data_IF_708786037394
#
_entry.id   IF_708786037394
#
_cell.length_a   1.000
_cell.length_b   1.000
_cell.length_c   1.000
_cell.angle_alpha   90.00
_cell.angle_beta   90.00
_cell.angle_gamma   90.00
#
_symmetry.space_group_name_H-M   'P 1'
#
loop_
_entity.id
_entity.type
_entity.pdbx_description
1 polymer ?
#
# COMPACT_ATOMS: atom_id res chain seq x y z
N UNK A 1 8.94 -11.07 -29.85
CA UNK A 1 10.01 -11.62 -28.85
C UNK A 1 10.12 -11.62 -27.31
N UNK A 2 10.26 -12.76 -27.13
CA UNK A 2 10.05 -13.83 -25.62
C UNK A 2 10.20 -12.58 -24.46
N UNK A 3 9.48 -12.75 -23.61
CA UNK A 3 9.71 -12.25 -21.90
C UNK A 3 10.99 -13.07 -20.94
N UNK A 4 11.26 -11.92 -20.50
CA UNK A 4 12.83 -12.40 -20.00
C UNK A 4 12.20 -13.17 -18.27
N UNK A 5 12.27 -14.13 -18.01
CA UNK A 5 12.22 -14.81 -16.13
C UNK A 5 13.25 -15.80 -16.51
N UNK A 6 14.16 -15.24 -15.34
CA UNK A 6 15.19 -15.89 -14.73
C UNK A 6 15.78 -15.97 -13.00
N UNK A 7 16.04 -16.90 -12.74
CA UNK A 7 16.64 -16.97 -11.30
C UNK A 7 18.79 -17.51 -10.91
N UNK A 8 19.03 -17.57 -10.67
CA UNK A 8 20.38 -18.32 -9.70
C UNK A 8 21.43 -17.55 -8.60
N UNK A 9 21.28 -18.42 -7.73
CA UNK A 9 21.85 -17.85 -6.38
C UNK A 9 24.22 -18.16 -6.80
N UNK A 10 24.92 -17.47 -6.00
CA UNK A 10 24.76 -17.65 -4.31
C UNK A 10 26.28 -17.21 -3.43
N UNK A 11 25.92 -17.38 -2.56
CA UNK A 11 26.54 -17.09 -1.00
C UNK A 11 26.80 -15.16 -0.10
N UNK A 12 27.09 -15.47 0.94
CA UNK A 12 27.17 -14.96 1.83
C UNK A 12 27.44 -12.94 2.05
N UNK A 13 27.00 -12.55 3.18
CA UNK A 13 27.39 -12.78 4.81
C UNK A 13 26.68 -12.08 5.58
N UNK A 14 25.78 -12.89 6.72
CA UNK A 14 25.24 -12.18 7.99
C UNK A 14 25.46 -11.05 8.70
N UNK A 15 24.66 -10.05 8.30
CA UNK A 15 24.41 -8.70 9.60
C UNK A 15 23.55 -7.92 8.97
N UNK A 16 22.16 -7.56 9.66
CA UNK A 16 21.59 -7.33 8.53
C UNK A 16 21.44 -7.62 7.09
N UNK A 17 20.07 -8.71 6.56
CA UNK A 17 20.01 -8.53 4.68
C UNK A 17 19.44 -7.17 4.70
N UNK A 18 19.42 -6.57 3.30
CA UNK A 18 18.83 -6.07 2.62
C UNK A 18 17.49 -6.69 2.63
N UNK A 19 16.30 -5.57 3.03
CA UNK A 19 14.75 -6.32 2.78
C UNK A 19 14.69 -7.19 2.13
N UNK A 20 14.00 -8.47 2.57
CA UNK A 20 14.91 -9.71 1.39
C UNK A 20 13.57 -9.56 0.64
N UNK A 21 14.03 -9.77 -0.53
CA UNK A 21 13.92 -10.74 -1.32
C UNK A 21 13.35 -12.05 -1.41
N UNK A 22 12.84 -12.59 -1.73
CA UNK A 22 12.19 -14.09 -1.63
C UNK A 22 11.65 -14.40 -3.30
N UNK A 23 12.31 -15.67 -3.73
CA UNK A 23 12.18 -16.30 -4.59
C UNK A 23 10.72 -16.35 -5.12
N UNK A 24 10.06 -15.75 -6.18
CA UNK A 24 9.28 -15.87 -7.23
C UNK A 24 9.07 -17.16 -7.70
N UNK A 25 8.20 -17.84 -7.44
CA UNK A 25 8.52 -19.37 -8.06
C UNK A 25 6.92 -19.48 -9.21
N UNK A 26 6.77 -18.73 -10.63
CA UNK A 26 6.14 -19.25 -11.45
C UNK A 26 4.91 -20.18 -11.35
N UNK A 27 3.68 -20.55 -11.52
CA UNK A 27 3.13 -21.67 -12.11
C UNK A 27 2.85 -21.48 -13.53
N UNK A 28 2.68 -22.60 -14.28
CA UNK A 28 2.09 -23.03 -16.19
C UNK A 28 1.41 -22.61 -16.19
N UNK A 29 1.44 -21.47 -17.44
CA UNK A 29 0.61 -21.29 -18.46
C UNK A 29 -0.98 -21.49 -19.02
N UNK A 30 -1.74 -21.39 -18.48
CA UNK A 30 -3.54 -21.97 -19.46
C UNK A 30 -3.95 -20.50 -19.60
N UNK A 31 -4.39 -20.27 -21.22
CA UNK A 31 -4.42 -19.02 -21.73
C UNK A 31 -6.17 -18.79 -21.25
N UNK A 32 -6.62 -17.58 -21.35
CA UNK A 32 -7.79 -16.96 -21.70
C UNK A 32 -8.42 -16.70 -20.24
N UNK A 33 -7.78 -15.04 -20.40
CA UNK A 33 -9.08 -14.19 -19.56
C UNK A 33 -9.68 -13.16 -19.92
N UNK A 34 -11.25 -13.05 -19.40
CA UNK A 34 -11.85 -12.11 -20.53
C UNK A 34 -11.65 -10.84 -19.53
N UNK A 35 -11.77 -9.43 -20.38
CA UNK A 35 -11.40 -8.12 -19.74
C UNK A 35 -12.61 -7.63 -18.39
N UNK A 36 -11.79 -7.24 -17.55
CA UNK A 36 -12.46 -6.99 -16.58
C UNK A 36 -13.02 -5.48 -16.49
N UNK A 37 -14.95 -4.98 -16.42
CA UNK A 37 -15.12 -4.07 -16.48
C UNK A 37 -15.57 -3.41 -15.39
N UNK A 38 -15.04 -1.78 -14.77
CA UNK A 38 -15.24 -1.80 -13.76
C UNK A 38 -16.33 -0.88 -14.19
N UNK A 39 -17.57 -1.59 -13.49
CA UNK A 39 -18.87 -0.82 -13.40
C UNK A 39 -18.90 0.12 -12.08
N UNK A 40 -19.15 1.51 -13.23
CA UNK A 40 -19.33 2.74 -12.50
C UNK A 40 -20.78 2.11 -11.80
N UNK A 41 -21.08 1.62 -10.75
CA UNK A 41 -22.76 2.10 -9.87
C UNK A 41 -22.84 3.15 -8.82
N UNK A 42 -24.03 3.85 -9.37
CA UNK A 42 -24.60 4.62 -8.42
C UNK A 42 -25.08 4.31 -7.40
N UNK A 43 -24.91 3.95 -6.11
CA UNK A 43 -25.34 4.36 -4.54
C UNK A 43 -26.08 5.81 -4.18
N UNK A 44 -27.05 5.64 -4.59
CA UNK A 44 -28.09 6.73 -3.60
C UNK A 44 -27.96 7.07 -2.43
N UNK A 45 -26.92 7.85 -1.67
CA UNK A 45 -27.02 8.67 -0.03
C UNK A 45 -26.97 9.77 0.07
N UNK A 46 -27.36 10.07 1.41
CA UNK A 46 -28.12 11.49 1.40
C UNK A 46 -27.06 12.38 2.01
N UNK A 47 -27.02 13.33 0.95
CA UNK A 47 -25.66 14.42 1.28
C UNK A 47 -25.82 14.82 2.44
N UNK A 48 -24.77 14.65 3.53
CA UNK A 48 -24.67 16.27 4.09
C UNK A 48 -23.24 16.73 3.10
N UNK A 49 -23.41 17.94 2.85
CA UNK A 49 -22.14 18.54 1.53
C UNK A 49 -20.88 18.70 2.52
N UNK A 50 -20.32 18.03 2.49
CA UNK A 50 -18.64 18.89 2.65
C UNK A 50 -18.19 19.76 1.36
N UNK A 51 -18.34 21.07 1.48
CA UNK A 51 -17.78 22.01 0.45
C UNK A 51 -16.25 21.67 0.20
N UNK A 52 -15.78 20.52 -0.95
CA UNK A 52 -14.42 20.25 -1.31
C UNK A 52 -13.85 21.53 -1.96
N UNK A 53 -12.50 22.11 -1.44
CA UNK A 53 -12.12 23.03 -2.13
C UNK A 53 -11.54 22.57 -3.51
N UNK A 54 -12.31 22.95 -4.59
CA UNK A 54 -12.53 22.52 -5.86
C UNK A 54 -10.85 23.54 -6.34
N UNK A 55 -10.92 24.52 -5.51
CA UNK A 55 -9.70 25.27 -6.27
C UNK A 55 -8.05 24.88 -6.09
N UNK A 56 -8.02 23.88 -5.62
CA UNK A 56 -6.50 23.90 -5.02
C UNK A 56 -5.93 22.96 -6.04
N UNK A 57 -6.61 21.66 -6.70
CA UNK A 57 -6.02 20.44 -7.72
C UNK A 57 -6.10 21.57 -9.24
N UNK A 58 -6.62 22.78 -9.63
CA UNK A 58 -6.33 23.93 -10.68
C UNK A 58 -4.84 24.33 -10.50
N UNK A 59 -4.16 24.57 -9.36
CA UNK A 59 -2.96 25.17 -8.98
C UNK A 59 -2.06 24.34 -9.27
N UNK A 60 -1.97 22.98 -8.91
CA UNK A 60 -1.27 22.13 -9.29
C UNK A 60 -0.89 21.96 -10.73
N UNK A 61 -2.22 21.65 -11.77
CA UNK A 61 -1.88 21.64 -12.73
C UNK A 61 -1.26 23.20 -14.03
N UNK A 62 -1.06 24.06 -13.57
CA UNK A 62 -0.87 25.14 -13.72
C UNK A 62 0.68 25.69 -13.98
N UNK A 63 1.32 25.23 -12.71
CA UNK A 63 2.66 25.48 -12.30
C UNK A 63 3.72 25.54 -12.97
N UNK A 64 3.40 25.54 -14.65
CA UNK A 64 5.26 25.30 -15.06
C UNK A 64 5.28 27.36 -15.36
N UNK A 65 6.28 27.76 -14.83
CA UNK A 65 7.09 28.65 -14.84
C UNK A 65 6.80 30.28 -14.50
N UNK A 66 7.21 30.39 -13.43
CA UNK A 66 7.61 31.79 -13.12
C UNK A 66 8.28 32.11 -11.40
N UNK A 67 9.77 32.37 -11.50
CA UNK A 67 10.12 32.69 -10.42
C UNK A 67 9.64 34.40 -9.41
N UNK A 68 9.22 33.82 -8.50
CA UNK A 68 9.45 35.69 -7.39
C UNK A 68 9.42 35.04 -5.80
N UNK A 69 10.39 35.65 -5.33
CA UNK A 69 10.84 35.55 -3.93
C UNK A 69 9.78 36.70 -3.15
N UNK A 70 8.88 35.59 -2.56
CA UNK A 70 8.12 36.33 -1.55
C UNK A 70 7.72 35.06 -0.12
N UNK A 71 8.67 35.22 0.64
CA UNK A 71 8.50 34.30 1.78
C UNK A 71 7.04 34.48 3.02
N UNK A 72 6.36 34.20 2.67
CA UNK A 72 4.28 34.92 3.16
C UNK A 72 4.92 33.93 4.70
N UNK A 73 5.05 34.17 5.67
CA UNK A 73 5.14 33.41 7.11
C UNK A 73 3.46 33.78 7.17
N UNK A 74 2.70 32.44 6.80
CA UNK A 74 1.43 32.04 7.28
C UNK A 74 1.46 31.95 8.83
N UNK A 75 0.55 32.10 9.62
CA UNK A 75 0.36 32.45 10.95
C UNK A 75 0.02 31.08 11.28
N UNK A 76 0.13 29.94 12.11
CA UNK A 76 -0.60 28.69 12.55
C UNK A 76 -1.75 28.55 12.45
N UNK A 77 -2.74 27.82 11.81
CA UNK A 77 -4.03 28.06 11.80
C UNK A 77 -4.50 27.55 13.32
N UNK A 78 -5.54 28.48 13.79
CA UNK A 78 -6.11 27.80 15.48
C UNK A 78 -6.41 26.43 14.91
N UNK A 79 -5.43 25.52 16.41
CA UNK A 79 -6.30 24.38 16.34
C UNK A 79 -7.78 23.85 16.34
N UNK A 80 -8.82 23.82 15.43
CA UNK A 80 -9.40 23.10 15.51
C UNK A 80 -8.69 21.48 15.11
N UNK A 81 -9.02 20.73 16.64
CA UNK A 81 -8.73 19.66 16.93
C UNK A 81 -9.72 18.70 15.87
N UNK A 82 -8.86 18.60 14.68
CA UNK A 82 -9.68 17.89 13.55
C UNK A 82 -8.98 16.58 14.60
N UNK A 83 -10.46 15.65 14.77
CA UNK A 83 -9.93 14.53 14.73
C UNK A 83 -9.27 13.44 13.83
N UNK A 84 -8.17 12.39 14.81
CA UNK A 84 -7.89 11.68 13.90
C UNK A 84 -8.48 10.68 12.64
N UNK A 85 -8.45 11.20 11.42
CA UNK A 85 -9.30 10.35 10.54
C UNK A 85 -9.38 9.44 10.80
N UNK A 86 -10.45 8.15 10.77
CA UNK A 86 -11.27 6.87 11.12
C UNK A 86 -10.67 6.55 10.24
N UNK A 87 -10.66 4.95 10.48
CA UNK A 87 -9.89 4.04 9.35
C UNK A 87 -11.27 4.14 8.00
N UNK A 88 -10.65 3.83 7.42
CA UNK A 88 -11.61 3.40 6.02
C UNK A 88 -11.58 2.08 5.46
N UNK A 89 -12.56 1.72 5.66
CA UNK A 89 -13.11 0.15 5.52
C UNK A 89 -14.14 -0.61 4.10
N UNK A 90 -13.46 -0.75 2.91
CA UNK A 90 -14.80 -1.12 1.84
C UNK A 90 -14.40 -2.04 0.95
N UNK A 91 -14.99 -2.76 0.49
CA UNK A 91 -15.00 -3.91 -0.43
C UNK A 91 -14.09 -2.96 -2.00
N UNK A 92 -12.82 -3.82 -2.18
CA UNK A 92 -12.53 -2.83 -2.99
C UNK A 92 -12.41 -4.15 -4.83
N UNK A 93 -12.65 -5.15 -4.39
CA UNK A 93 -13.01 -5.98 -5.53
C UNK A 93 -14.16 -7.29 -5.12
N UNK A 94 -15.48 -7.93 -5.83
CA UNK A 94 -16.52 -8.56 -5.21
C UNK A 94 -16.09 -10.13 -6.56
N UNK A 95 -15.91 -11.10 -6.25
CA UNK A 95 -16.01 -12.17 -7.19
C UNK A 95 -16.86 -13.13 -6.75
N UNK A 96 -17.88 -13.61 -7.95
CA UNK A 96 -18.81 -15.04 -7.76
C UNK A 96 -17.63 -16.21 -8.34
N UNK A 97 -17.74 -17.36 -7.43
CA UNK A 97 -16.98 -18.58 -7.82
C UNK A 97 -18.52 -19.14 -8.90
N UNK A 98 -17.69 -20.06 -9.08
CA UNK A 98 -18.77 -20.83 -10.22
C UNK A 98 -19.58 -21.82 -9.39
N UNK A 99 -19.02 -22.28 -8.16
CA UNK A 99 -20.14 -22.73 -7.42
C UNK A 99 -20.97 -21.62 -6.96
N UNK A 100 -21.35 -20.78 -7.15
CA UNK A 100 -21.95 -19.69 -6.09
C UNK A 100 -21.08 -18.65 -5.15
N UNK A 101 -20.34 -19.02 -4.74
CA UNK A 101 -19.40 -18.68 -3.72
C UNK A 101 -19.00 -17.21 -3.82
N UNK A 102 -19.17 -16.66 -3.08
CA UNK A 102 -18.86 -14.54 -3.32
C UNK A 102 -17.61 -14.79 -2.40
N UNK A 103 -16.63 -14.20 -3.11
CA UNK A 103 -15.29 -13.66 -2.47
C UNK A 103 -15.18 -12.21 -2.65
N UNK A 104 -15.23 -11.36 -1.74
CA UNK A 104 -15.15 -9.70 -1.53
C UNK A 104 -13.42 -10.00 -0.92
N UNK A 105 -12.66 -9.24 -1.74
CA UNK A 105 -11.56 -8.56 -1.20
C UNK A 105 -12.03 -7.01 -0.77
N UNK A 106 -11.63 -6.71 0.81
CA UNK A 106 -11.79 -5.42 1.43
C UNK A 106 -10.05 -4.68 1.41
N UNK A 107 -10.63 -3.80 1.51
CA UNK A 107 -9.33 -2.75 1.84
C UNK A 107 -9.77 -2.19 3.02
N UNK A 108 -8.62 -1.96 4.24
CA UNK A 108 -8.80 -1.30 5.43
C UNK A 108 -7.77 -0.26 5.39
N UNK A 109 -7.87 0.88 5.74
CA UNK A 109 -6.70 1.69 6.37
C UNK A 109 -6.16 2.15 7.80
N UNK A 110 -6.95 1.30 8.42
CA UNK A 110 -6.52 0.98 9.87
C UNK A 110 -7.33 -0.08 10.25
N UNK A 111 -6.56 -0.93 11.47
CA UNK A 111 -7.21 -1.94 12.05
C UNK A 111 -5.80 -2.63 12.76
N UNK A 112 -6.57 -3.37 13.73
CA UNK A 112 -5.64 -3.98 14.32
C UNK A 112 -5.23 -5.24 13.62
N UNK A 113 -3.76 -5.43 13.22
CA UNK A 113 -3.58 -7.05 12.54
C UNK A 113 -3.05 -8.13 13.63
N UNK A 114 -3.66 -9.61 13.55
CA UNK A 114 -2.81 -10.15 14.33
C UNK A 114 -1.31 -10.44 14.10
N UNK A 115 -0.42 -10.54 14.65
CA UNK A 115 0.35 -10.52 14.42
C UNK A 115 1.29 -11.67 13.73
N UNK A 116 0.22 -12.83 14.34
CA UNK A 116 0.16 -14.41 13.46
C UNK A 116 0.07 -14.54 12.12
N UNK A 117 -1.12 -13.89 11.87
CA UNK A 117 -1.34 -13.41 10.39
C UNK A 117 -0.54 -12.50 9.45
N UNK A 118 0.04 -11.76 10.36
CA UNK A 118 1.34 -10.97 9.40
C UNK A 118 2.26 -11.98 8.86
N UNK A 119 2.61 -12.96 10.23
CA UNK A 119 3.89 -13.71 10.01
C UNK A 119 3.73 -14.85 9.18
N UNK A 120 2.39 -15.16 9.32
CA UNK A 120 1.55 -16.52 8.04
C UNK A 120 1.87 -15.69 6.68
N UNK A 121 1.73 -14.70 6.78
CA UNK A 121 1.70 -13.64 5.11
C UNK A 121 3.52 -13.60 4.62
N UNK A 122 4.09 -13.10 5.65
CA UNK A 122 4.99 -13.06 5.47
C UNK A 122 5.95 -14.19 5.26
N UNK A 123 5.64 -15.56 5.87
CA UNK A 123 6.30 -16.43 5.17
C UNK A 123 5.76 -17.04 3.69
N UNK A 124 4.56 -16.77 3.36
CA UNK A 124 4.37 -17.25 1.83
C UNK A 124 5.05 -16.31 1.25
N UNK A 125 5.53 -14.97 1.30
CA UNK A 125 6.21 -14.57 0.28
C UNK A 125 7.86 -14.90 0.00
N UNK A 126 7.90 -15.48 1.55
CA UNK A 126 9.05 -15.78 1.43
C UNK A 126 10.30 -14.59 2.51
N UNK A 127 9.68 -13.87 3.39
CA UNK A 127 10.71 -12.98 3.92
C UNK A 127 10.71 -13.91 5.59
N UNK A 128 12.28 -13.11 5.75
CA UNK A 128 12.77 -13.90 7.14
C UNK A 128 11.62 -13.76 8.17
N UNK A 129 11.51 -14.55 9.41
CA UNK A 129 10.27 -14.28 10.40
C UNK A 129 11.18 -13.35 11.34
N UNK A 130 10.53 -11.88 12.12
CA UNK A 130 10.85 -11.47 12.88
C UNK A 130 10.28 -11.92 14.44
N UNK A 131 10.80 -11.40 15.33
CA UNK A 131 10.51 -11.61 16.53
C UNK A 131 9.41 -11.17 16.67
N UNK A 132 8.39 -11.36 16.99
CA UNK A 132 6.67 -10.90 17.18
C UNK A 132 6.18 -9.99 17.82
N UNK A 133 6.98 -10.01 19.30
CA UNK A 133 7.21 -8.74 20.23
C UNK A 133 7.56 -7.87 19.24
N UNK A 134 8.62 -7.36 18.70
CA UNK A 134 9.30 -5.96 17.83
C UNK A 134 8.29 -6.27 17.08
N UNK A 135 7.43 -6.91 16.05
CA UNK A 135 6.66 -6.83 14.79
C UNK A 135 5.52 -6.21 15.30
N UNK A 136 4.90 -6.32 16.65
CA UNK A 136 3.45 -6.16 16.83
C UNK A 136 4.02 -4.27 17.98
N UNK A 137 5.18 -4.03 18.52
CA UNK A 137 5.69 -3.09 18.27
C UNK A 137 5.72 -1.86 17.09
N UNK A 138 6.68 -2.86 16.16
CA UNK A 138 6.77 -1.43 14.97
C UNK A 138 5.32 -1.65 13.93
N UNK A 139 4.11 -2.51 14.02
CA UNK A 139 3.06 -2.08 13.36
C UNK A 139 2.15 -1.05 14.75
N UNK A 140 2.30 -0.93 15.53
CA UNK A 140 1.82 0.12 16.79
C UNK A 140 2.52 1.33 16.63
N UNK A 141 3.53 1.31 16.54
CA UNK A 141 4.22 2.51 16.03
C UNK A 141 4.33 2.97 14.14
N UNK A 142 3.38 2.59 13.42
CA UNK A 142 3.17 3.24 12.26
C UNK A 142 2.08 4.17 12.49
N UNK A 143 2.19 4.77 11.66
CA UNK A 143 1.05 6.13 10.97
C UNK A 143 -0.09 5.58 10.36
N UNK A 144 0.55 4.45 9.37
CA UNK A 144 -0.76 3.82 8.80
C UNK A 144 0.23 2.48 8.46
N UNK A 145 -1.22 1.45 8.89
CA UNK A 145 -1.06 0.06 8.18
C UNK A 145 -2.69 0.06 7.40
N UNK A 146 -2.16 -0.39 5.92
CA UNK A 146 -3.14 -0.91 5.09
C UNK A 146 -3.08 -1.76 4.72
N UNK A 147 -4.40 -2.80 4.57
CA UNK A 147 -4.73 -4.14 4.34
C UNK A 147 -5.72 -4.81 3.80
N UNK A 148 -5.39 -6.07 3.05
CA UNK A 148 -6.41 -6.52 2.01
C UNK A 148 -6.95 -7.94 2.86
N UNK A 149 -8.01 -7.91 3.08
CA UNK A 149 -8.35 -9.03 3.23
C UNK A 149 -9.70 -9.55 2.35
N UNK A 150 -9.22 -10.77 2.71
CA UNK A 150 -10.16 -11.52 1.55
C UNK A 150 -11.56 -12.20 2.51
N UNK A 151 -12.38 -12.75 2.16
CA UNK A 151 -13.66 -12.84 2.81
C UNK A 151 -14.77 -13.45 1.75
N UNK A 152 -15.16 -14.70 2.12
CA UNK A 152 -15.85 -15.54 1.42
C UNK A 152 -17.49 -15.62 2.10
N UNK A 153 -18.22 -15.68 1.31
CA UNK A 153 -19.49 -15.33 1.66
C UNK A 153 -20.20 -16.47 0.61
N UNK A 154 -21.20 -17.57 1.77
CA UNK A 154 -22.06 -18.33 0.60
C UNK A 154 -23.67 -17.18 0.23
N UNK A 155 -23.80 -17.80 -0.55
CA UNK A 155 -25.45 -17.63 -0.68
C UNK A 155 -26.26 -18.02 0.05
N UNK A 156 -27.19 -16.32 1.59
CA UNK A 156 -27.73 -16.53 1.86
C UNK A 156 -27.51 -16.51 3.80
N UNK A 157 -25.88 -16.34 3.88
CA UNK A 157 -25.09 -16.43 5.28
C UNK A 157 -25.19 -14.92 5.37
N UNK A 158 -25.65 -14.74 6.99
CA UNK A 158 -26.02 -13.73 7.32
C UNK A 158 -24.67 -13.04 8.23
N UNK A 159 -23.55 -13.86 8.37
CA UNK A 159 -22.39 -14.08 8.83
C UNK A 159 -21.02 -13.93 8.02
N UNK A 160 -20.16 -12.80 8.34
CA UNK A 160 -19.46 -12.82 7.28
C UNK A 160 -18.54 -14.06 7.77
N UNK A 161 -17.51 -14.79 6.50
CA UNK A 161 -16.77 -15.52 6.85
C UNK A 161 -15.15 -15.33 7.30
N UNK A 162 -14.47 -15.82 7.62
CA UNK A 162 -13.21 -15.29 8.55
C UNK A 162 -12.24 -14.14 7.43
N UNK A 163 -11.93 -13.22 7.92
CA UNK A 163 -11.17 -12.55 7.46
C UNK A 163 -9.83 -12.80 7.18
N UNK A 164 -9.65 -13.13 5.80
CA UNK A 164 -7.96 -13.47 5.86
C UNK A 164 -7.10 -12.85 5.53
N UNK A 165 -5.98 -12.13 5.71
CA UNK A 165 -5.10 -11.06 5.41
C UNK A 165 -4.36 -11.48 4.18
N UNK A 166 -4.26 -10.87 3.20
CA UNK A 166 -4.01 -11.01 1.66
C UNK A 166 -3.18 -10.02 1.23
N UNK A 167 -2.70 -8.56 2.30
CA UNK A 167 -2.17 -8.09 1.73
C UNK A 167 -1.83 -6.91 2.72
N UNK A 168 -0.39 -6.16 2.92
CA UNK A 168 -0.02 -5.32 3.95
C UNK A 168 0.43 -4.00 2.94
N UNK A 169 0.22 -3.04 3.15
CA UNK A 169 1.18 -1.93 2.94
C UNK A 169 1.26 -0.76 4.26
N UNK A 170 3.02 -0.56 5.02
CA UNK A 170 3.41 -0.20 6.25
C UNK A 170 4.06 1.20 6.14
N UNK A 171 3.56 2.50 6.25
CA UNK A 171 4.06 3.53 6.56
C UNK A 171 4.56 4.12 8.12
N UNK A 172 6.00 4.96 8.17
CA UNK A 172 5.75 5.80 9.42
C UNK A 172 5.97 6.69 8.76
N UNK A 173 5.43 7.87 10.17
CA UNK A 173 5.72 9.41 9.20
C UNK A 173 5.80 9.94 10.43
N UNK A 174 6.29 11.83 10.05
CA UNK A 174 6.87 12.14 11.53
C UNK A 174 5.28 12.73 11.92
N UNK A 175 4.44 13.16 10.87
CA UNK A 175 2.39 13.11 11.44
C UNK A 175 2.39 14.62 10.39
N UNK A 176 3.44 14.85 9.72
CA UNK A 176 3.57 16.19 9.27
C UNK A 176 3.57 16.63 8.14
N UNK A 177 4.86 16.33 7.39
CA UNK A 177 5.45 16.61 6.16
C UNK A 177 6.06 15.14 5.37
N UNK A 178 6.14 14.13 6.36
CA UNK A 178 7.20 13.09 6.01
C UNK A 178 6.51 11.64 6.10
N UNK A 179 6.40 10.78 5.16
CA UNK A 179 6.23 9.11 4.91
C UNK A 179 6.76 8.73 4.56
N UNK A 180 7.35 7.41 5.40
CA UNK A 180 8.32 6.36 4.22
C UNK A 180 7.60 5.19 4.19
N UNK A 181 7.16 4.45 3.46
CA UNK A 181 6.44 2.72 3.19
C UNK A 181 7.62 2.13 3.19
N UNK A 182 7.64 0.97 3.89
CA UNK A 182 8.34 0.16 4.19
C UNK A 182 7.59 -0.94 3.97
N UNK A 183 7.14 -1.76 4.55
CA UNK A 183 6.41 -3.00 4.14
C UNK A 183 5.40 -2.87 2.72
N UNK A 184 5.06 -3.48 1.81
CA UNK A 184 4.70 -3.81 0.91
C UNK A 184 4.71 -5.36 0.83
N UNK A 185 3.34 -6.04 0.82
CA UNK A 185 2.96 -7.51 0.38
C UNK A 185 1.93 -7.61 -0.42
N UNK A 186 1.87 -8.91 -1.06
CA UNK A 186 0.68 -9.37 -1.37
C UNK A 186 0.81 -11.25 -1.52
N UNK A 187 -0.28 -11.68 -0.93
CA UNK A 187 -0.73 -13.17 -0.97
C UNK A 187 -0.09 -13.59 -2.67
N UNK A 188 0.68 -14.44 -2.64
CA UNK A 188 1.60 -14.70 -3.87
C UNK A 188 0.30 -15.05 -5.18
N UNK A 189 -0.62 -15.87 -4.31
CA UNK A 189 -1.80 -16.42 -5.25
C UNK A 189 -2.90 -15.84 -5.47
N UNK A 190 -2.68 -13.79 -4.77
CA UNK A 190 -3.58 -12.82 -5.29
C UNK A 190 -3.12 -11.77 -6.27
N UNK A 191 -1.46 -12.19 -6.69
CA UNK A 191 -0.85 -10.97 -6.82
C UNK A 191 -0.92 -11.48 -8.93
N UNK A 192 -0.62 -10.56 -9.57
CA UNK A 192 -0.86 -10.33 -11.02
C UNK A 192 -2.32 -9.40 -10.77
N UNK A 193 -2.96 -9.55 -9.87
CA UNK A 193 -4.28 -9.44 -9.92
C UNK A 193 -5.15 -7.31 -9.51
N UNK A 194 -3.58 -6.73 -9.89
CA UNK A 194 -3.66 -5.32 -9.52
C UNK A 194 -3.24 -5.07 -8.62
N UNK A 195 -3.81 -6.12 -7.10
CA UNK A 195 -3.95 -5.55 -5.70
C UNK A 195 -3.03 -4.84 -5.19
N UNK A 196 -1.32 -5.22 -5.38
CA UNK A 196 -0.42 -4.19 -5.02
C UNK A 196 -0.40 -2.88 -5.44
N UNK A 197 -0.63 -2.65 -6.52
CA UNK A 197 -0.89 -1.30 -6.99
C UNK A 197 -2.16 -0.57 -6.67
N UNK A 198 -3.14 -0.95 -6.04
CA UNK A 198 -4.35 -0.67 -5.44
C UNK A 198 -3.96 -0.36 -3.92
N UNK A 199 -3.49 -1.17 -3.42
CA UNK A 199 -3.37 -0.98 -2.10
C UNK A 199 -1.98 0.23 -1.81
N UNK A 200 -1.22 0.50 -2.69
CA UNK A 200 -0.23 2.01 -3.13
C UNK A 200 -1.21 3.37 -3.19
N UNK A 201 -1.85 3.36 -3.89
CA UNK A 201 -2.68 4.01 -4.30
C UNK A 201 -3.59 4.55 -3.23
N UNK A 202 -4.39 3.65 -2.84
CA UNK A 202 -5.06 4.05 -1.21
C UNK A 202 -4.36 4.25 -0.53
N UNK A 203 -3.25 3.76 0.22
CA UNK A 203 -2.09 3.97 1.06
C UNK A 203 -1.65 5.71 0.94
N UNK A 204 -1.30 6.26 -0.77
CA UNK A 204 -0.93 7.48 -0.72
C UNK A 204 -1.95 8.46 -0.87
N UNK A 205 -3.47 8.05 -1.02
CA UNK A 205 -4.57 8.85 -0.87
C UNK A 205 -4.11 9.18 0.47
N UNK A 206 -4.50 8.61 1.15
CA UNK A 206 -4.65 8.34 2.86
C UNK A 206 -4.21 9.46 3.26
N UNK A 207 -2.15 9.01 2.82
CA UNK A 207 -1.93 9.84 3.34
C UNK A 207 -1.84 11.03 3.15
N UNK A 208 -1.60 11.70 1.88
CA UNK A 208 -2.42 13.06 0.98
C UNK A 208 -3.40 13.57 1.93
N UNK A 209 -4.79 12.99 1.84
CA UNK A 209 -5.94 13.23 2.86
C UNK A 209 -5.25 13.57 3.97
N UNK A 210 -4.05 13.58 4.78
CA UNK A 210 -3.79 13.97 6.03
C UNK A 210 -2.47 15.12 5.62
N UNK A 211 -2.42 15.56 4.40
CA UNK A 211 -1.68 16.75 4.62
C UNK A 211 0.41 16.34 4.42
N UNK A 212 0.51 15.23 4.29
CA UNK A 212 1.44 14.32 3.94
C UNK A 212 1.93 14.68 2.60
N UNK A 213 2.84 15.47 2.05
CA UNK A 213 3.22 15.97 1.12
C UNK A 213 4.46 15.09 0.46
N UNK A 214 5.51 14.46 1.08
CA UNK A 214 6.97 14.17 1.05
C UNK A 214 6.74 12.60 1.52
N UNK A 215 5.99 11.53 0.62
CA UNK A 215 6.27 10.00 0.47
C UNK A 215 7.52 9.20 -0.12
N UNK A 216 7.99 8.59 0.88
CA UNK A 216 9.10 8.06 0.18
C UNK A 216 9.12 6.48 0.59
N UNK A 217 10.01 5.26 -0.36
CA UNK A 217 9.93 3.76 -0.30
C UNK A 217 11.77 3.74 -1.04
N UNK A 218 11.76 2.16 0.02
CA UNK A 218 13.15 1.90 -0.98
C UNK A 218 12.94 0.69 -1.39
N UNK A 219 12.99 0.78 -2.75
CA UNK A 219 12.53 -0.36 -4.11
C UNK A 219 13.71 -1.36 -3.78
N UNK A 220 13.52 -2.57 -4.48
CA UNK A 220 14.56 -3.60 -4.73
C UNK A 220 14.16 -3.45 -6.08
N UNK A 221 15.67 -3.62 -6.93
CA UNK A 221 15.62 -3.21 -8.40
C UNK A 221 14.88 -4.13 -9.04
N UNK A 222 14.41 -5.05 -8.82
CA UNK A 222 13.26 -5.72 -9.33
C UNK A 222 11.50 -4.95 -9.56
N UNK A 223 11.30 -3.97 -8.80
CA UNK A 223 10.28 -3.75 -8.82
C UNK A 223 10.11 -2.24 -8.86
N UNK A 224 11.34 -1.49 -9.32
CA UNK A 224 11.66 -0.11 -9.12
C UNK A 224 10.04 0.18 -10.60
N UNK A 225 10.29 -0.37 -11.41
CA UNK A 225 9.38 0.11 -12.77
C UNK A 225 8.14 -0.18 -12.45
N UNK A 226 7.62 -1.19 -11.31
CA UNK A 226 6.34 -0.85 -10.47
C UNK A 226 6.05 -0.01 -10.02
N UNK A 227 7.15 0.61 -8.71
CA UNK A 227 6.40 2.21 -8.50
C UNK A 227 6.81 3.41 -9.25
N UNK A 228 8.02 3.25 -10.19
CA UNK A 228 7.04 4.54 -11.25
C UNK A 228 6.43 4.16 -11.98
N UNK A 229 5.60 3.47 -12.57
CA UNK A 229 4.39 3.18 -12.99
C UNK A 229 3.21 4.08 -11.89
N UNK A 230 3.34 4.09 -10.95
CA UNK A 230 2.89 4.43 -9.48
C UNK A 230 3.01 6.54 -9.30
N UNK A 231 3.89 6.60 -10.22
CA UNK A 231 4.16 7.97 -9.97
C UNK A 231 5.43 8.43 -9.04
N UNK A 232 6.56 7.39 -8.76
CA UNK A 232 7.35 7.47 -7.44
C UNK A 232 8.97 7.43 -9.02
N UNK A 233 9.72 8.53 -8.58
CA UNK A 233 11.12 8.63 -8.63
C UNK A 233 12.23 7.92 -8.34
N UNK A 234 12.80 7.76 -8.57
CA UNK A 234 14.50 6.93 -8.45
C UNK A 234 15.32 8.42 -8.37
N UNK A 235 15.84 8.38 -7.05
CA UNK A 235 17.12 9.60 -7.10
C UNK A 235 16.43 10.91 -7.71
N UNK A 236 15.48 11.20 -7.31
CA UNK A 236 15.14 12.57 -7.78
C UNK A 236 16.13 13.70 -7.09
N UNK A 237 16.62 14.71 -7.97
CA UNK A 237 17.41 16.02 -8.25
C UNK A 237 18.96 15.19 -7.70
N UNK A 238 18.71 14.17 -7.61
CA UNK A 238 20.70 13.15 -7.36
C UNK A 238 20.06 12.86 -5.92
N UNK A 239 19.56 13.01 -5.13
CA UNK A 239 19.27 12.83 -3.72
C UNK A 239 19.68 11.20 -3.74
N UNK A 240 20.54 10.70 -2.95
CA UNK A 240 20.66 9.32 -2.31
C UNK A 240 19.84 9.09 -1.16
N UNK A 241 19.21 8.01 -1.06
CA UNK A 241 18.91 6.71 0.27
C UNK A 241 20.41 6.23 0.56
N UNK A 242 20.59 6.35 1.98
CA UNK A 242 21.93 5.80 2.26
C UNK A 242 21.28 5.47 3.54
N UNK A 243 22.42 3.65 3.67
CA UNK A 243 22.10 2.80 4.73
C UNK A 243 23.41 3.27 5.72
N UNK A 244 22.81 3.13 7.24
CA UNK A 244 24.81 3.36 8.10
C UNK A 244 24.23 1.33 8.56
N UNK A 245 25.74 0.73 7.99
CA UNK A 245 26.32 -0.17 8.97
C UNK A 245 27.29 -0.02 10.13
N UNK A 246 27.12 -0.45 11.00
CA UNK A 246 28.45 -0.54 12.22
C UNK A 246 29.32 -0.85 12.01
N UNK A 247 29.95 0.32 11.62
CA UNK A 247 32.09 -0.55 11.35
C UNK A 247 32.11 -0.62 13.21
N UNK A 248 32.18 -2.23 13.56
CA UNK A 248 32.73 -2.52 14.96
C UNK A 248 31.50 -2.88 15.81
#
# INVERSE_FOLDING_TARGET
MPAYDVALSPTAVKHYPPMASPYFRAPELCPSSPSLNFGFWRGSRNQKASRLKANFWESIRSGILKNDTAQVIEAPPSAEEEGEPLPEEFVLVERTRDDGMVEQIIFSSGGNIDVYDLQALCDKVGWPRRPLSKLAEALRNSYIVATLHSIEKSDGEVEYGQKKLIGMARATSDHVFNATIWDVLVDPSYQGLGLGKALIEKLIRTLLQRDIGNISLFADSQVVEFYRNLGFEPDPDGIKGMFWYPKY
#
